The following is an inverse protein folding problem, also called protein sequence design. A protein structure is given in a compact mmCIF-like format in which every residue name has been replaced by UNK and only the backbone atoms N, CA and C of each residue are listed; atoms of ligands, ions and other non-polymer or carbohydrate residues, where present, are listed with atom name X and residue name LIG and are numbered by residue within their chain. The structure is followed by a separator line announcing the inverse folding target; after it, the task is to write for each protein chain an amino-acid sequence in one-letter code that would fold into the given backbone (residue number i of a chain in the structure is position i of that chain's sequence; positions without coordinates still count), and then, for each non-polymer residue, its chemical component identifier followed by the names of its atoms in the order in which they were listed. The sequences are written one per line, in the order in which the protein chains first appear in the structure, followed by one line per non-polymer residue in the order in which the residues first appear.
data_IF_712594462364
#
_entry.id   IF_712594462364
#
_cell.length_a   1.000
_cell.length_b   1.000
_cell.length_c   1.000
_cell.angle_alpha   90.00
_cell.angle_beta   90.00
_cell.angle_gamma   90.00
#
_symmetry.space_group_name_H-M   'P 1'
#
loop_
_entity.id
_entity.type
_entity.pdbx_description
1 polymer ?
#
# COMPACT_ATOMS: atom_id res chain seq x y z
N UNK A 1 6.00 11.27 13.28
CA UNK A 1 6.25 10.25 12.51
C UNK A 1 7.61 9.68 12.50
N UNK A 2 7.38 7.99 12.48
CA UNK A 2 8.65 7.31 12.37
C UNK A 2 9.61 7.26 11.47
N UNK A 3 10.50 6.85 12.02
CA UNK A 3 11.76 6.90 11.14
C UNK A 3 12.88 5.41 10.54
N UNK A 4 13.36 5.68 9.67
CA UNK A 4 14.42 4.49 10.07
C UNK A 4 13.75 3.32 10.15
N UNK A 5 12.16 2.87 9.57
CA UNK A 5 12.02 1.73 9.76
C UNK A 5 11.48 1.24 10.70
N UNK A 6 11.56 2.67 11.69
CA UNK A 6 10.28 1.92 13.39
C UNK A 6 8.78 1.80 12.89
N UNK A 7 8.41 1.40 13.58
CA UNK A 7 6.92 0.85 13.57
C UNK A 7 5.89 2.36 13.98
N UNK A 8 5.33 2.41 13.71
CA UNK A 8 3.94 3.30 13.31
C UNK A 8 3.00 3.05 14.62
N UNK A 9 2.71 4.15 15.32
CA UNK A 9 1.61 4.36 16.63
C UNK A 9 0.22 3.28 15.74
N UNK A 10 0.04 3.12 16.89
CA UNK A 10 -1.54 1.88 16.84
C UNK A 10 -2.40 3.09 16.62
N UNK A 11 -3.62 2.66 15.85
CA UNK A 11 -4.42 3.33 15.60
C UNK A 11 -5.10 3.73 16.73
N UNK A 12 -5.39 3.17 18.06
CA UNK A 12 -5.87 3.39 18.92
C UNK A 12 -5.36 5.15 19.78
N UNK A 13 -3.81 5.06 19.81
CA UNK A 13 -2.57 6.00 19.89
C UNK A 13 -3.12 7.29 19.01
N UNK A 14 -3.08 7.33 18.00
CA UNK A 14 -3.27 8.14 16.93
C UNK A 14 -4.73 8.84 17.09
N UNK A 15 -5.62 7.81 17.76
CA UNK A 15 -6.71 8.33 17.88
C UNK A 15 -7.21 9.40 19.24
N UNK A 16 -6.78 8.73 20.42
CA UNK A 16 -6.01 9.08 21.52
C UNK A 16 -5.18 10.67 21.70
N UNK A 17 -4.53 10.67 20.82
CA UNK A 17 -3.89 12.37 20.18
C UNK A 17 -4.29 13.12 19.68
N UNK A 18 -5.78 12.86 18.68
CA UNK A 18 -6.22 13.60 17.67
C UNK A 18 -5.42 13.59 16.22
N UNK A 19 -4.27 12.45 16.26
CA UNK A 19 -4.13 12.35 14.94
C UNK A 19 -5.16 12.05 13.96
N UNK A 20 -5.83 12.28 12.91
CA UNK A 20 -6.76 12.08 12.10
C UNK A 20 -5.96 11.74 10.30
N UNK A 21 -5.40 12.14 10.30
CA UNK A 21 -4.66 12.00 8.86
C UNK A 21 -3.52 12.18 8.56
N UNK A 22 -2.72 11.03 7.87
CA UNK A 22 -1.10 11.52 7.77
C UNK A 22 -1.62 11.70 6.29
N UNK A 23 0.42 12.52 5.76
CA UNK A 23 -0.24 13.11 4.03
C UNK A 23 0.94 13.00 4.07
N UNK A 24 1.34 12.84 2.62
CA UNK A 24 3.06 13.09 2.28
C UNK A 24 3.28 13.70 1.17
N UNK A 25 4.24 13.77 0.70
CA UNK A 25 4.39 14.64 -0.58
C UNK A 25 5.54 14.24 -1.15
N UNK A 26 5.77 14.41 -2.69
CA UNK A 26 6.15 13.99 -3.90
C UNK A 26 7.34 15.13 -3.67
N UNK A 27 7.30 16.50 -3.39
CA UNK A 27 8.13 17.28 -3.13
C UNK A 27 9.37 17.81 -1.91
N UNK A 28 10.24 16.93 -1.88
CA UNK A 28 10.99 17.33 -1.10
C UNK A 28 11.17 18.40 -0.31
N UNK A 29 10.77 19.62 -0.92
CA UNK A 29 11.37 20.79 -0.45
C UNK A 29 10.35 21.27 0.38
N UNK A 30 8.78 20.31 0.51
CA UNK A 30 8.04 20.81 1.57
C UNK A 30 7.46 20.56 2.73
N UNK A 31 8.20 19.20 3.02
CA UNK A 31 9.03 18.76 4.37
C UNK A 31 9.65 19.66 4.96
N UNK A 32 10.72 20.54 4.62
CA UNK A 32 10.99 21.36 5.36
C UNK A 32 10.55 22.74 5.39
N UNK A 33 9.68 23.36 4.40
CA UNK A 33 8.89 24.73 3.59
C UNK A 33 7.68 24.58 4.97
N UNK A 34 6.98 23.21 4.96
CA UNK A 34 5.07 22.74 5.19
C UNK A 34 5.27 22.29 5.70
N UNK A 35 6.47 21.59 6.32
CA UNK A 35 5.73 20.37 7.49
C UNK A 35 5.62 19.19 7.01
N UNK A 36 5.56 18.86 5.46
CA UNK A 36 4.72 17.60 4.96
C UNK A 36 5.63 16.43 4.72
N UNK A 37 5.53 15.49 5.36
CA UNK A 37 6.42 14.56 5.47
C UNK A 37 7.05 14.15 3.55
N UNK A 38 8.30 13.87 3.36
CA UNK A 38 8.71 14.18 2.00
C UNK A 38 8.67 11.63 2.43
N UNK A 39 7.75 11.36 1.02
CA UNK A 39 7.23 10.20 1.12
C UNK A 39 8.38 9.05 0.58
N UNK A 40 9.34 9.38 -0.21
CA UNK A 40 10.67 8.70 -0.48
C UNK A 40 11.32 8.42 0.99
N UNK A 41 10.97 9.29 2.11
CA UNK A 41 11.94 9.11 3.65
C UNK A 41 11.21 7.94 3.94
N UNK A 42 9.69 7.17 4.08
CA UNK A 42 9.23 6.47 4.80
C UNK A 42 8.10 5.54 3.97
N UNK A 43 8.15 5.33 2.43
CA UNK A 43 7.39 4.63 1.55
C UNK A 43 8.08 3.89 0.78
N UNK A 44 8.32 2.48 0.37
CA UNK A 44 9.09 1.92 -0.35
C UNK A 44 7.68 1.64 -1.56
N UNK A 45 7.13 1.67 -2.65
CA UNK A 45 5.99 1.25 -3.74
C UNK A 45 6.61 0.89 -4.87
N UNK A 46 5.37 0.06 -5.27
CA UNK A 46 5.61 -0.59 -6.53
C UNK A 46 4.63 0.83 -8.01
N UNK A 47 5.71 0.16 -9.47
CA UNK A 47 5.09 1.20 -10.23
C UNK A 47 3.90 1.23 -10.54
N UNK A 48 3.18 2.18 -10.79
CA UNK A 48 2.09 2.55 -11.22
C UNK A 48 1.86 2.55 -12.49
N UNK A 49 -0.11 2.54 -12.79
CA UNK A 49 -0.73 2.27 -14.13
C UNK A 49 -0.40 0.63 -14.37
N UNK A 50 0.00 0.86 -15.79
CA UNK A 50 -0.46 -0.98 -16.37
C UNK A 50 0.76 -1.47 -15.87
N UNK A 51 1.90 -0.71 -15.42
CA UNK A 51 3.25 -1.86 -14.88
C UNK A 51 2.40 -2.35 -13.48
N UNK A 52 1.59 -1.77 -12.66
CA UNK A 52 1.39 -2.13 -11.21
C UNK A 52 0.26 -3.02 -11.47
N UNK A 53 -0.22 -3.26 -12.64
CA UNK A 53 -1.44 -4.39 -12.87
C UNK A 53 -0.52 -5.69 -13.51
N UNK A 54 0.55 -5.91 -14.03
CA UNK A 54 1.06 -7.02 -14.50
C UNK A 54 1.21 -8.09 -14.03
N UNK A 55 0.53 -9.26 -13.77
CA UNK A 55 0.45 -10.77 -13.58
C UNK A 55 2.18 -11.15 -12.62
N UNK A 56 1.83 -11.21 -11.43
CA UNK A 56 3.68 -12.04 -10.94
C UNK A 56 4.72 -10.63 -11.07
N UNK A 57 4.57 -9.33 -11.21
CA UNK A 57 5.15 -8.58 -11.16
C UNK A 57 5.42 -7.10 -10.65
N UNK A 58 5.89 -6.96 -9.53
CA UNK A 58 5.90 -6.40 -8.29
C UNK A 58 7.06 -5.37 -8.76
N UNK A 59 7.01 -4.55 -9.88
CA UNK A 59 8.57 -3.59 -9.78
C UNK A 59 8.84 -2.33 -9.25
N UNK A 60 9.80 -1.81 -8.72
CA UNK A 60 9.89 -0.98 -7.99
C UNK A 60 9.42 -0.05 -8.76
N UNK A 61 8.45 1.39 -7.89
CA UNK A 61 8.85 2.29 -8.81
C UNK A 61 10.30 3.55 -8.84
N UNK A 62 10.53 4.15 -9.12
CA UNK A 62 11.69 4.84 -10.07
C UNK A 62 12.22 5.34 -9.28
N UNK A 63 11.05 6.61 -8.48
CA UNK A 63 11.45 7.62 -7.49
C UNK A 63 11.40 6.65 -6.17
N UNK A 64 11.13 5.86 -5.92
CA UNK A 64 11.13 5.16 -4.78
C UNK A 64 12.50 4.84 -4.36
N UNK A 65 12.94 4.11 -2.82
CA UNK A 65 13.77 2.89 -3.03
C UNK A 65 13.56 1.65 -3.03
N UNK A 66 14.67 0.44 -3.25
CA UNK A 66 13.98 -0.57 -3.60
C UNK A 66 13.34 -1.22 -2.60
N UNK A 67 12.26 -2.45 -3.07
CA UNK A 67 11.09 -2.36 -2.35
C UNK A 67 11.48 -3.33 -0.96
N UNK A 68 12.71 -3.86 -1.33
CA UNK A 68 13.23 -4.67 -0.10
C UNK A 68 13.94 -3.65 1.27
N UNK A 69 14.26 -2.73 0.79
CA UNK A 69 14.35 -1.24 1.92
C UNK A 69 13.32 -1.27 2.91
N UNK A 70 14.27 -1.64 4.51
CA UNK A 70 13.08 -1.86 5.36
C UNK A 70 13.53 -0.37 6.10
N UNK A 71 14.32 0.66 6.03
CA UNK A 71 14.98 1.54 6.77
C UNK A 71 13.19 1.87 6.58
N UNK A 72 12.76 2.34 5.51
CA UNK A 72 11.28 2.87 4.62
C UNK A 72 9.89 1.77 5.58
N UNK A 73 9.50 2.28 6.62
CA UNK A 73 8.94 1.26 7.29
C UNK A 73 7.12 1.29 6.75
N UNK A 74 6.86 1.83 5.58
CA UNK A 74 5.42 1.41 4.89
C UNK A 74 6.01 0.88 3.42
N UNK A 75 5.07 -0.07 3.19
CA UNK A 75 5.07 -0.67 1.65
C UNK A 75 3.95 -0.10 1.29
N UNK A 76 3.41 0.59 -0.22
CA UNK A 76 2.55 0.58 -0.71
C UNK A 76 2.29 -0.62 -2.46
N UNK A 77 1.09 -0.76 -2.52
CA UNK A 77 1.05 -1.78 -3.53
C UNK A 77 0.08 -0.36 -4.59
N UNK A 78 0.08 0.26 -5.74
CA UNK A 78 -0.31 0.82 -6.79
C UNK A 78 -0.87 -0.73 -7.73
N UNK A 79 -2.22 -1.02 -7.29
CA UNK A 79 -2.53 -1.65 -8.56
C UNK A 79 -4.02 -1.39 -8.95
N UNK A 80 -3.46 -0.31 -10.43
CA UNK A 80 -4.43 0.29 -11.42
C UNK A 80 -3.66 0.55 -12.64
N UNK A 81 -4.58 0.38 -13.55
CA UNK A 81 -4.44 0.73 -15.15
C UNK A 81 -4.35 2.39 -15.07
N UNK A 82 -3.37 2.95 -15.99
CA UNK A 82 -3.13 4.20 -16.67
C UNK A 82 -4.59 4.51 -16.90
N UNK A 83 -5.01 4.38 -17.80
CA UNK A 83 -6.29 4.70 -18.59
C UNK A 83 -7.64 4.13 -17.47
N UNK A 84 -8.53 4.63 -16.61
CA UNK A 84 -9.36 3.72 -15.53
C UNK A 84 -10.67 3.54 -16.43
N UNK A 85 -10.71 2.13 -17.21
CA UNK A 85 -11.93 2.07 -17.31
C UNK A 85 -12.67 0.68 -16.72
N UNK A 86 -13.80 0.89 -16.36
CA UNK A 86 -14.85 1.07 -15.24
C UNK A 86 -14.69 -0.72 -15.29
N UNK A 87 -15.14 -1.41 -16.35
CA UNK A 87 -15.61 -2.41 -17.03
C UNK A 87 -14.61 -3.37 -16.28
N UNK A 88 -13.17 -3.04 -16.93
CA UNK A 88 -11.61 -3.86 -16.76
C UNK A 88 -11.47 -3.90 -15.33
N UNK A 89 -11.55 -2.78 -14.45
CA UNK A 89 -11.14 -2.41 -13.09
C UNK A 89 -12.82 -3.48 -12.14
N UNK A 90 -13.23 -4.15 -12.56
CA UNK A 90 -13.80 -5.13 -12.17
C UNK A 90 -13.18 -6.47 -12.03
N UNK A 91 -12.44 -6.90 -12.71
CA UNK A 91 -11.62 -7.65 -12.93
C UNK A 91 -10.36 -7.37 -11.71
N UNK A 92 -9.78 -6.87 -12.49
CA UNK A 92 -8.34 -5.93 -11.49
C UNK A 92 -8.41 -6.12 -10.28
N UNK A 93 -9.50 -5.07 -9.75
CA UNK A 93 -9.45 -5.50 -8.19
C UNK A 93 -10.24 -6.71 -7.16
N UNK A 94 -10.08 -7.80 -8.00
CA UNK A 94 -10.40 -8.97 -7.89
C UNK A 94 -9.66 -9.97 -7.24
N UNK A 95 -9.58 -11.42 -7.80
CA UNK A 95 -8.52 -12.25 -7.55
C UNK A 95 -7.56 -11.74 -8.16
N UNK A 96 -7.47 -11.06 -8.99
CA UNK A 96 -5.77 -10.44 -9.58
C UNK A 96 -5.29 -9.27 -8.55
N UNK A 97 -5.92 -8.86 -7.84
CA UNK A 97 -5.58 -8.08 -6.71
C UNK A 97 -4.85 -8.81 -5.13
N UNK A 98 -5.65 -9.50 -5.18
CA UNK A 98 -5.18 -10.57 -4.77
C UNK A 98 -3.91 -11.36 -4.74
N UNK A 99 -3.54 -11.69 -5.82
CA UNK A 99 -1.99 -12.21 -6.25
C UNK A 99 -1.38 -10.76 -6.33
N UNK A 100 -1.47 -9.92 -6.48
CA UNK A 100 -0.40 -8.53 -6.70
C UNK A 100 -0.34 -8.63 -5.34
N UNK A 101 -1.22 -8.16 -4.23
CA UNK A 101 -0.77 -8.50 -2.44
C UNK A 101 0.23 -9.20 -2.29
N UNK A 102 0.28 -10.62 -2.86
CA UNK A 102 1.05 -11.88 -2.84
C UNK A 102 2.40 -11.45 -3.50
N UNK A 103 1.94 -11.21 -4.44
CA UNK A 103 3.49 -10.79 -5.44
C UNK A 103 4.12 -9.88 -4.62
N UNK A 104 3.48 -8.45 -4.44
CA UNK A 104 4.32 -7.51 -3.81
C UNK A 104 4.88 -8.11 -2.07
N UNK A 105 4.01 -8.61 -1.88
CA UNK A 105 4.31 -9.17 0.03
C UNK A 105 6.17 -10.01 -0.56
N UNK A 106 6.29 -10.82 -1.40
CA UNK A 106 7.68 -11.29 -1.70
C UNK A 106 8.68 -10.93 -2.01
N UNK A 107 8.43 -9.44 -3.11
CA UNK A 107 8.87 -8.40 -3.69
C UNK A 107 9.29 -7.49 -2.48
N UNK A 108 8.63 -7.12 -1.52
CA UNK A 108 8.63 -6.46 -0.48
C UNK A 108 9.69 -6.87 0.95
N UNK A 109 10.38 -8.08 0.22
CA UNK A 109 11.06 -8.70 1.62
C UNK A 109 10.39 -9.60 2.86
N UNK A 110 9.08 -9.75 2.20
CA UNK A 110 8.56 -10.46 2.87
C UNK A 110 7.60 -10.00 4.31
N UNK A 111 7.08 -8.59 3.78
CA UNK A 111 6.59 -7.37 4.63
C UNK A 111 5.12 -7.16 3.62
N UNK A 112 4.50 -7.25 4.16
CA UNK A 112 2.66 -7.20 3.56
C UNK A 112 2.46 -5.75 3.67
N UNK A 113 1.67 -5.00 2.75
CA UNK A 113 1.45 -3.58 2.34
C UNK A 113 0.43 -3.28 3.33
N UNK A 114 0.88 -1.91 3.80
CA UNK A 114 0.17 -0.80 4.71
C UNK A 114 -0.95 -0.38 3.91
N UNK A 115 -0.97 0.20 2.69
CA UNK A 115 -1.82 0.96 1.41
C UNK A 115 -1.79 -0.33 -0.02
N UNK A 116 -2.75 0.36 -0.15
CA UNK A 116 -3.52 -0.70 -1.83
C UNK A 116 -3.62 0.60 -2.05
N UNK A 117 -3.34 0.94 -3.44
CA UNK A 117 -4.34 1.99 -4.28
C UNK A 117 -5.02 1.41 -5.37
N UNK A 118 -5.86 1.88 -5.84
CA UNK A 118 -6.89 0.94 -6.85
C UNK A 118 -7.63 2.05 -7.64
N UNK A 119 -8.08 2.40 -8.91
CA UNK A 119 -9.33 2.60 -9.54
C UNK A 119 -10.77 2.24 -8.79
N UNK A 120 -11.58 2.57 -9.15
CA UNK A 120 -13.00 2.44 -8.72
C UNK A 120 -12.93 1.34 -7.85
N UNK A 121 -12.81 1.97 -6.46
CA UNK A 121 -12.69 0.86 -5.57
C UNK A 121 -13.68 -0.26 -4.78
N UNK A 122 -14.66 0.63 -5.19
CA UNK A 122 -16.56 -0.31 -5.03
C UNK A 122 -16.62 -1.03 -5.81
N UNK A 123 -15.51 -1.55 -7.14
CA UNK A 123 -16.31 -2.36 -8.41
C UNK A 123 -15.37 -3.62 -8.21
N UNK A 124 -15.69 -4.89 -8.19
CA UNK A 124 -14.88 -5.95 -7.97
C UNK A 124 -16.29 -6.90 -8.10
N UNK A 125 -15.86 -7.84 -8.80
CA UNK A 125 -17.16 -9.36 -8.68
C UNK A 125 -17.10 -10.12 -7.32
N UNK A 126 -17.14 -9.34 -6.06
CA UNK A 126 -17.14 -10.37 -5.07
C UNK A 126 -16.57 -9.25 -3.66
N UNK A 127 -15.94 -9.82 -3.21
CA UNK A 127 -14.95 -9.39 -1.72
C UNK A 127 -13.97 -7.56 -2.14
N UNK A 128 -13.38 -8.35 -3.55
CA UNK A 128 -12.21 -6.83 -4.20
C UNK A 128 -11.57 -6.55 -3.20
N UNK A 129 -11.79 -5.28 -3.60
CA UNK A 129 -10.53 -4.26 -2.36
C UNK A 129 -10.64 -4.11 -0.92
N UNK A 130 -12.01 -4.30 -0.54
CA UNK A 130 -12.47 -4.91 0.57
C UNK A 130 -11.61 -5.66 1.61
N UNK A 131 -11.92 -7.50 0.24
CA UNK A 131 -11.29 -8.53 1.04
C UNK A 131 -9.60 -7.85 1.28
N UNK A 132 -9.04 -7.40 0.15
CA UNK A 132 -7.52 -7.24 -0.12
C UNK A 132 -7.04 -6.76 1.15
N UNK A 133 -8.18 -5.38 1.65
CA UNK A 133 -7.50 -5.39 3.25
C UNK A 133 -7.49 -5.75 4.41
N UNK A 134 -8.72 -6.64 4.09
CA UNK A 134 -8.93 -7.66 5.32
C UNK A 134 -8.11 -8.49 5.79
N UNK A 135 -7.59 -8.96 4.26
CA UNK A 135 -6.00 -10.01 4.53
C UNK A 135 -4.81 -9.74 4.81
N UNK A 136 -4.88 -8.44 4.30
CA UNK A 136 -3.35 -7.03 4.76
C UNK A 136 -3.68 -6.94 6.13
N UNK A 137 -4.76 -6.36 6.57
CA UNK A 137 -4.89 -6.57 7.70
C UNK A 137 -4.92 -8.05 9.22
N UNK A 138 -5.39 -8.75 8.51
CA UNK A 138 -5.08 -10.20 9.39
C UNK A 138 -3.89 -10.29 9.59
N UNK A 139 -2.98 -10.02 7.96
CA UNK A 139 -1.50 -10.50 8.24
C UNK A 139 -0.57 -10.05 8.79
N UNK A 140 -0.60 -8.46 9.01
CA UNK A 140 -0.15 -7.61 9.60
C UNK A 140 -0.61 -7.97 11.05
N UNK A 141 -1.71 -8.49 11.42
CA UNK A 141 -2.19 -7.91 12.67
C UNK A 141 -1.94 -9.36 13.60
N UNK A 142 -2.30 -10.24 13.03
CA UNK A 142 -2.43 -11.93 13.47
C UNK A 142 -1.90 -12.74 13.10
N UNK A 143 -1.30 -12.71 11.86
CA UNK A 143 -0.59 -13.99 10.84
C UNK A 143 -2.07 -14.74 10.07
N UNK A 144 -2.58 -13.89 9.96
CA UNK A 144 -4.12 -14.71 9.18
C UNK A 144 -4.36 -14.34 8.30
N UNK A 145 -5.35 -14.88 7.23
CA UNK A 145 -5.77 -14.93 5.68
C UNK A 145 -6.77 -13.25 5.30
N UNK A 146 -7.72 -13.25 6.88
CA UNK A 146 -8.60 -12.26 7.31
C UNK A 146 -8.08 -11.50 8.40
N UNK A 147 -8.61 -10.71 8.51
CA UNK A 147 -9.02 -9.50 9.90
C UNK A 147 -9.84 -9.98 10.92
N UNK A 148 -10.99 -11.09 10.16
CA UNK A 148 -12.08 -11.24 11.34
C UNK A 148 -11.77 -12.75 12.11
N UNK A 149 -10.34 -13.46 11.57
CA UNK A 149 -10.25 -14.47 12.31
C UNK A 149 -9.07 -13.90 13.36
N UNK A 150 -9.10 -12.87 13.18
CA UNK A 150 -7.91 -12.12 14.59
C UNK A 150 -9.46 -11.77 15.67
#
# INVERSE_FOLDING_TARGET
MPKGGQDWPFVKDMVANNHRLVVFTSAKSKQETEGIAYQWNYVVENQYGDEGVKPGECRNRVDSAVLTDKTKALVLVNHFMTVPVKILTCEENSGSLIDMIKTCYVAAGNRWANFVAVNFYKRSNGGGTFQAVDKLNGELLCGRDDVHAC
#
